data_IF_230389283272
#
_entry.id   IF_230389283272
#
_cell.length_a   1.000
_cell.length_b   1.000
_cell.length_c   1.000
_cell.angle_alpha   90.00
_cell.angle_beta   90.00
_cell.angle_gamma   90.00
#
_symmetry.space_group_name_H-M   'P 1'
#
loop_
_entity.id
_entity.type
_entity.pdbx_description
1 polymer ?
#
# COMPACT_ATOMS: atom_id res chain seq x y z
N UNK A 1 20.60 -7.72 16.60
CA UNK A 1 20.30 -6.40 16.05
C UNK A 1 19.74 -5.56 17.54
N UNK A 2 20.05 -4.12 17.77
CA UNK A 2 19.68 -3.76 18.83
C UNK A 2 18.33 -3.14 18.21
N UNK A 3 17.44 -3.43 19.60
CA UNK A 3 16.10 -2.78 19.33
C UNK A 3 15.80 -1.67 18.55
N UNK A 4 16.63 -0.37 19.43
CA UNK A 4 16.61 0.59 19.37
C UNK A 4 17.20 1.69 18.40
N UNK A 5 18.19 0.60 17.75
CA UNK A 5 18.55 1.50 16.18
C UNK A 5 17.74 0.97 14.98
N UNK A 6 16.78 -0.13 15.39
CA UNK A 6 15.83 -0.68 14.44
C UNK A 6 14.34 0.11 14.32
N UNK A 7 14.18 0.84 15.52
CA UNK A 7 12.73 1.78 16.07
C UNK A 7 13.43 2.56 15.39
N UNK A 8 14.87 3.63 14.94
CA UNK A 8 15.01 4.68 14.78
C UNK A 8 15.03 4.78 12.77
N UNK A 9 14.47 3.57 12.71
CA UNK A 9 14.71 3.60 11.50
C UNK A 9 12.80 4.29 10.60
N UNK A 10 12.40 3.77 11.10
CA UNK A 10 10.25 4.31 10.92
C UNK A 10 10.30 5.66 12.12
N UNK A 11 11.10 6.36 12.33
CA UNK A 11 11.40 7.93 13.03
C UNK A 11 10.40 8.63 11.92
N UNK A 12 9.91 9.02 12.33
CA UNK A 12 8.73 10.61 11.58
C UNK A 12 7.83 9.77 10.34
N UNK A 13 7.76 8.50 10.84
CA UNK A 13 6.89 7.68 9.87
C UNK A 13 6.01 8.16 9.79
N UNK A 14 5.06 8.96 9.09
CA UNK A 14 3.52 9.38 9.04
C UNK A 14 2.57 8.41 9.56
N UNK A 15 1.48 8.68 10.66
CA UNK A 15 0.32 7.86 10.71
C UNK A 15 -0.05 6.59 9.62
N UNK A 16 0.16 5.50 10.35
CA UNK A 16 -0.58 4.30 9.08
C UNK A 16 -1.97 4.29 9.99
N UNK A 17 -2.80 3.86 8.84
CA UNK A 17 -4.25 3.49 8.70
C UNK A 17 -4.27 2.27 8.04
N UNK A 18 -4.74 0.96 8.93
CA UNK A 18 -4.54 -0.07 8.22
C UNK A 18 -5.79 -1.02 7.98
N UNK A 19 -6.23 -1.52 7.13
CA UNK A 19 -7.23 -2.76 7.05
C UNK A 19 -7.15 -3.66 7.34
N UNK A 20 -8.41 -4.11 8.00
CA UNK A 20 -8.44 -5.77 8.44
C UNK A 20 -9.45 -5.80 8.72
N UNK A 21 -9.92 -7.20 7.86
CA UNK A 21 -11.20 -7.71 7.94
C UNK A 21 -11.46 -7.76 9.83
N UNK A 22 -13.19 -8.01 9.88
CA UNK A 22 -13.25 -8.17 11.34
C UNK A 22 -13.18 -9.66 11.76
N UNK A 23 -13.55 -10.40 11.02
CA UNK A 23 -13.21 -11.75 11.17
C UNK A 23 -11.53 -12.37 10.91
N UNK A 24 -10.80 -11.42 10.77
CA UNK A 24 -9.39 -11.83 10.65
C UNK A 24 -8.46 -11.96 11.75
N UNK A 25 -9.12 -12.35 12.98
CA UNK A 25 -8.19 -11.67 14.07
C UNK A 25 -6.45 -11.90 14.39
N UNK A 26 -6.32 -13.21 13.50
CA UNK A 26 -4.94 -13.73 13.67
C UNK A 26 -4.00 -12.88 12.61
N UNK A 27 -4.27 -12.57 11.41
CA UNK A 27 -3.62 -11.02 11.00
C UNK A 27 -3.65 -9.86 11.69
N UNK A 28 -4.83 -9.35 12.25
CA UNK A 28 -4.86 -8.29 13.27
C UNK A 28 -3.80 -8.59 14.23
N UNK A 29 -3.86 -9.53 15.24
CA UNK A 29 -3.18 -9.75 16.08
C UNK A 29 -1.09 -9.66 15.48
N UNK A 30 -1.26 -9.96 14.23
CA UNK A 30 -0.14 -10.11 13.53
C UNK A 30 0.63 -8.77 13.58
N UNK A 31 -0.63 -7.46 13.01
CA UNK A 31 0.26 -6.19 12.63
C UNK A 31 0.00 -5.30 13.91
N UNK A 32 -0.93 -5.91 14.91
CA UNK A 32 -0.51 -5.13 16.64
C UNK A 32 0.24 -5.52 16.77
N UNK A 33 1.23 -6.77 16.57
CA UNK A 33 2.32 -7.11 17.10
C UNK A 33 3.95 -6.55 16.31
N UNK A 34 3.73 -6.17 15.31
CA UNK A 34 4.19 -5.10 14.33
C UNK A 34 4.47 -3.81 15.23
N UNK A 35 3.72 -3.06 14.84
CA UNK A 35 3.39 -1.65 15.40
C UNK A 35 3.95 -1.60 16.47
N UNK A 36 3.70 -2.42 17.76
CA UNK A 36 4.09 -2.30 19.23
C UNK A 36 5.51 -2.70 19.22
N UNK A 37 6.39 -3.56 18.27
CA UNK A 37 7.61 -3.89 17.76
C UNK A 37 8.12 -2.75 17.21
N UNK A 38 7.84 -1.80 16.09
CA UNK A 38 8.17 -1.10 15.77
C UNK A 38 8.44 0.29 16.36
N UNK A 39 7.16 0.59 17.25
CA UNK A 39 6.58 1.70 17.84
C UNK A 39 6.10 2.80 16.59
N UNK A 40 5.20 1.88 15.80
CA UNK A 40 4.49 2.60 14.88
C UNK A 40 3.12 3.18 15.16
N UNK A 41 3.14 4.89 15.50
CA UNK A 41 1.48 4.99 15.40
C UNK A 41 0.47 4.52 14.09
N UNK A 42 -0.79 3.60 14.64
CA UNK A 42 -1.33 3.47 13.90
C UNK A 42 -2.46 3.50 14.55
N UNK A 43 -3.65 3.43 13.38
CA UNK A 43 -5.60 3.04 13.22
C UNK A 43 -6.05 2.11 12.28
N UNK A 44 -6.69 1.08 13.24
CA UNK A 44 -7.35 -0.21 12.35
C UNK A 44 -8.12 0.65 11.69
N UNK A 45 -8.73 0.33 10.40
CA UNK A 45 -10.30 0.77 9.45
C UNK A 45 -10.45 -0.61 9.58
N UNK A 46 -11.93 -1.16 9.94
CA UNK A 46 -12.68 -2.04 9.86
C UNK A 46 -12.69 -2.59 7.95
N UNK A 47 -12.32 -3.28 7.45
CA UNK A 47 -12.82 -3.45 6.22
C UNK A 47 -13.98 -4.35 5.66
N UNK A 48 -14.33 -4.03 4.54
CA UNK A 48 -16.03 -3.97 4.10
C UNK A 48 -15.25 -5.84 3.16
N UNK A 49 -15.66 -6.94 3.68
CA UNK A 49 -15.86 -8.21 3.25
C UNK A 49 -17.24 -8.04 1.70
N UNK A 50 -16.65 -8.04 0.46
CA UNK A 50 -17.25 -7.76 -0.21
C UNK A 50 -17.87 -9.95 -0.76
N UNK A 51 -17.26 -10.42 -0.07
CA UNK A 51 -18.37 -11.71 0.02
C UNK A 51 -19.23 -12.07 0.58
N UNK A 52 -19.28 -11.36 1.92
CA UNK A 52 -20.47 -11.67 3.22
C UNK A 52 -21.44 -10.36 3.24
N UNK A 53 -20.72 -9.18 2.74
CA UNK A 53 -21.22 -8.16 3.09
C UNK A 53 -21.93 -7.64 2.08
N UNK A 54 -23.39 -7.32 2.07
CA UNK A 54 -24.09 -6.86 0.77
C UNK A 54 -23.49 -5.52 0.72
N UNK A 55 -22.52 -4.54 0.05
CA UNK A 55 -22.23 -3.60 -0.58
C UNK A 55 -23.26 -2.67 -1.17
N UNK A 56 -24.35 -2.91 -1.81
CA UNK A 56 -24.77 -1.79 -2.63
C UNK A 56 -25.53 -1.02 -2.03
N UNK A 57 -25.46 -1.14 -0.81
CA UNK A 57 -26.24 0.23 -0.27
C UNK A 57 -24.82 1.47 -0.30
N UNK A 58 -23.71 1.04 -0.08
CA UNK A 58 -22.37 1.85 -0.06
C UNK A 58 -21.72 2.06 -1.59
N UNK A 59 -22.63 1.18 -2.87
CA UNK A 59 -22.21 2.00 -4.04
C UNK A 59 -23.70 2.66 -4.70
N UNK A 60 -22.64 4.03 -5.36
CA UNK A 60 -23.44 4.66 -5.87
C UNK A 60 -23.38 4.12 -7.45
N UNK A 61 -24.87 4.49 -7.66
CA UNK A 61 -25.27 3.91 -9.29
C UNK A 61 -25.52 2.29 -9.89
N UNK A 62 -24.91 2.02 -10.66
CA UNK A 62 -24.95 0.81 -11.12
C UNK A 62 -23.66 -0.23 -10.51
N UNK A 63 -23.94 -1.54 -9.93
CA UNK A 63 -22.96 -2.44 -9.54
C UNK A 63 -21.92 -2.44 -10.14
N UNK A 64 -20.77 -2.81 -9.48
CA UNK A 64 -20.06 -2.90 -11.02
C UNK A 64 -19.86 -4.48 -11.26
N UNK A 65 -20.18 -4.74 -12.53
CA UNK A 65 -20.35 -6.34 -12.80
C UNK A 65 -18.96 -7.16 -13.49
N UNK A 66 -17.85 -6.05 -13.74
CA UNK A 66 -16.98 -6.60 -14.19
C UNK A 66 -15.47 -6.54 -13.08
N UNK A 67 -15.94 -6.80 -11.73
CA UNK A 67 -15.25 -6.64 -10.61
C UNK A 67 -15.60 -8.30 -9.75
N UNK A 68 -14.85 -9.00 -8.90
CA UNK A 68 -15.00 -9.47 -8.15
C UNK A 68 -15.90 -8.93 -6.39
N UNK A 69 -16.44 -9.93 -5.80
CA UNK A 69 -17.05 -8.62 -4.42
C UNK A 69 -15.86 -8.59 -4.00
N UNK A 70 -14.56 -9.46 -3.60
CA UNK A 70 -12.89 -9.13 -3.44
C UNK A 70 -12.71 -8.09 -3.26
N UNK A 71 -12.83 -7.70 -4.72
CA UNK A 71 -12.47 -6.48 -5.16
C UNK A 71 -13.10 -5.31 -4.83
N UNK A 72 -14.29 -5.43 -5.03
CA UNK A 72 -15.45 -4.37 -4.49
C UNK A 72 -15.27 -4.01 -3.13
N UNK A 73 -14.82 -4.89 -2.36
CA UNK A 73 -14.50 -4.80 -0.61
C UNK A 73 -13.32 -4.25 -0.88
N UNK A 74 -11.86 -4.53 -0.91
CA UNK A 74 -10.87 -3.93 -1.19
C UNK A 74 -11.14 -2.42 -1.21
N UNK A 75 -11.11 -2.22 -2.75
CA UNK A 75 -11.14 -1.00 -3.34
C UNK A 75 -12.33 0.31 -2.24
N UNK A 76 -12.97 -0.32 -1.76
CA UNK A 76 -14.07 0.73 -1.31
C UNK A 76 -13.28 1.03 0.45
N UNK A 77 -13.01 -0.63 0.92
CA UNK A 77 -12.09 0.05 2.37
C UNK A 77 -11.29 0.72 2.15
N UNK A 78 -10.05 0.57 1.37
CA UNK A 78 -8.88 1.67 1.01
C UNK A 78 -9.79 3.48 1.04
N UNK A 79 -10.84 3.36 -0.24
CA UNK A 79 -11.54 4.62 0.19
C UNK A 79 -12.22 5.47 1.44
N UNK A 80 -12.14 4.47 2.21
CA UNK A 80 -13.19 4.22 3.71
C UNK A 80 -11.82 4.74 4.50
N UNK A 81 -10.78 4.01 4.12
CA UNK A 81 -9.49 4.60 5.30
C UNK A 81 -9.20 5.95 5.24
N UNK A 82 -9.65 6.49 3.50
CA UNK A 82 -8.34 7.52 3.38
C UNK A 82 -9.78 8.91 3.82
N UNK A 83 -11.26 8.39 3.73
CA UNK A 83 -11.75 9.19 4.24
C UNK A 83 -11.78 9.25 5.56
N UNK A 84 -11.55 8.23 6.78
CA UNK A 84 -11.51 8.08 7.99
C UNK A 84 -10.17 9.13 7.88
N UNK A 85 -8.79 9.03 7.27
CA UNK A 85 -8.09 9.79 7.66
C UNK A 85 -8.34 11.23 7.48
N UNK A 86 -8.82 11.80 6.32
CA UNK A 86 -9.38 13.07 6.22
C UNK A 86 -10.10 14.17 7.21
N UNK A 87 -11.14 12.97 7.74
CA UNK A 87 -12.10 13.49 9.34
C UNK A 87 -11.58 13.27 10.20
N UNK A 88 -10.50 12.69 10.45
CA UNK A 88 -10.26 12.39 11.93
C UNK A 88 -8.22 12.94 11.57
N UNK A 89 -7.60 13.90 10.93
CA UNK A 89 -6.50 14.24 11.20
C UNK A 89 -6.57 15.34 9.84
N UNK A 90 -5.12 16.56 10.90
CA UNK A 90 -5.15 17.69 9.53
C UNK A 90 -3.31 17.33 8.82
N UNK A 91 -3.05 16.08 9.09
CA UNK A 91 -1.82 15.71 8.65
C UNK A 91 -1.63 15.53 7.07
N UNK A 92 -0.03 16.52 6.58
CA UNK A 92 -0.51 16.52 4.75
C UNK A 92 -0.26 15.09 4.02
N UNK A 93 0.43 14.07 4.83
CA UNK A 93 0.05 12.93 4.22
C UNK A 93 -0.22 11.57 5.14
N UNK A 94 -0.41 10.36 4.83
CA UNK A 94 -0.32 9.38 6.11
C UNK A 94 0.01 8.24 5.01
N UNK A 95 0.14 6.85 5.75
CA UNK A 95 0.24 5.64 4.83
C UNK A 95 -0.89 5.10 5.14
N UNK A 96 -1.26 4.37 4.03
CA UNK A 96 -2.63 3.24 3.78
C UNK A 96 -2.02 1.83 3.94
N UNK A 97 -2.31 0.93 4.45
CA UNK A 97 -1.73 -0.63 4.77
C UNK A 97 -2.89 -1.46 4.75
N UNK A 98 -2.62 -2.95 3.99
CA UNK A 98 -3.26 -4.06 4.32
C UNK A 98 -2.60 -4.87 5.82
N UNK A 99 -3.43 -5.57 6.28
CA UNK A 99 -3.26 -6.16 7.28
C UNK A 99 -2.03 -7.60 6.96
N UNK A 100 -1.79 -7.77 5.51
CA UNK A 100 -0.42 -8.50 4.67
C UNK A 100 0.90 -7.95 4.81
N UNK A 101 1.02 -6.49 4.96
CA UNK A 101 2.29 -5.54 5.07
C UNK A 101 3.59 -6.53 6.26
N UNK A 102 4.26 -6.60 5.72
CA UNK A 102 5.57 -6.91 6.54
C UNK A 102 6.29 -5.95 6.42
N UNK A 103 6.78 -5.47 8.12
CA UNK A 103 7.68 -4.55 7.96
C UNK A 103 9.24 -5.29 8.70
N UNK A 104 9.01 -6.47 8.76
CA UNK A 104 10.33 -7.49 9.19
C UNK A 104 11.36 -7.11 8.07
N UNK A 105 11.46 -6.52 6.76
CA UNK A 105 12.36 -5.83 6.04
C UNK A 105 12.98 -4.81 6.31
N UNK A 106 11.93 -3.74 7.17
CA UNK A 106 13.17 -2.87 8.13
C UNK A 106 14.48 -2.94 8.77
N UNK A 107 14.68 -4.18 9.12
CA UNK A 107 15.54 -4.61 9.38
C UNK A 107 16.96 -4.55 8.65
N UNK A 108 16.70 -4.85 7.90
CA UNK A 108 17.91 -4.48 6.64
C UNK A 108 18.16 -3.55 5.80
N UNK A 109 16.77 -2.21 6.18
CA UNK A 109 17.42 -1.03 5.51
C UNK A 109 18.59 -0.60 5.41
N UNK A 110 19.40 -0.03 4.60
CA UNK A 110 20.87 0.92 5.50
C UNK A 110 20.63 2.03 6.09
N UNK A 111 19.21 2.86 5.48
CA UNK A 111 18.63 4.31 5.51
C UNK A 111 17.44 3.98 6.80
N UNK A 112 17.38 5.71 6.72
CA UNK A 112 15.97 5.48 7.49
C UNK A 112 14.48 5.95 6.55
N UNK A 113 13.88 5.79 7.46
CA UNK A 113 12.63 6.88 6.42
C UNK A 113 12.66 8.00 6.58
N UNK A 114 13.05 8.69 7.11
CA UNK A 114 13.60 10.06 6.64
C UNK A 114 14.69 10.41 5.85
N UNK A 115 15.43 9.66 5.39
CA UNK A 115 16.57 9.30 4.17
C UNK A 115 15.15 9.16 3.13
N UNK A 116 14.55 8.10 3.07
CA UNK A 116 13.92 8.17 1.98
C UNK A 116 12.46 8.84 1.84
N UNK A 117 12.24 9.45 2.40
CA UNK A 117 11.24 10.45 2.42
C UNK A 117 11.82 11.79 1.59
N UNK A 118 12.56 12.04 2.01
CA UNK A 118 13.42 13.67 1.62
C UNK A 118 13.68 13.70 0.19
N UNK A 119 13.99 12.14 -0.17
CA UNK A 119 14.06 12.06 -2.08
C UNK A 119 12.47 11.49 -2.71
N UNK A 120 11.70 11.84 -1.70
CA UNK A 120 10.44 12.17 -2.67
C UNK A 120 10.11 12.93 -3.91
N UNK A 121 9.85 12.26 -5.43
CA UNK A 121 9.43 13.19 -6.05
C UNK A 121 8.88 14.75 -5.74
N UNK A 122 9.25 15.59 -5.89
CA UNK A 122 8.34 17.24 -5.88
C UNK A 122 6.75 17.30 -6.30
N UNK A 123 6.76 16.50 -7.31
CA UNK A 123 5.30 16.40 -7.39
C UNK A 123 4.45 14.68 -7.19
N UNK A 124 4.80 14.19 -6.53
CA UNK A 124 4.37 13.07 -5.89
C UNK A 124 2.46 13.04 -5.34
N UNK A 125 1.75 12.39 -6.13
CA UNK A 125 0.16 12.23 -5.19
C UNK A 125 0.51 11.16 -4.57
N UNK A 126 1.24 9.84 -4.80
CA UNK A 126 1.47 8.89 -4.28
C UNK A 126 2.99 8.02 -4.37
N UNK A 127 2.89 7.43 -2.96
CA UNK A 127 4.26 6.72 -2.96
C UNK A 127 4.16 5.18 -2.91
N UNK A 128 3.79 4.22 -4.07
CA UNK A 128 3.65 2.75 -3.66
C UNK A 128 4.83 2.09 -3.28
N UNK A 129 4.56 2.27 -2.08
CA UNK A 129 6.24 1.18 -1.14
C UNK A 129 6.13 -0.18 -0.83
N UNK A 130 4.94 -0.88 -1.45
CA UNK A 130 5.07 -2.49 -1.14
C UNK A 130 4.74 -2.53 -2.63
N UNK A 131 4.99 -3.46 -3.45
CA UNK A 131 4.92 -3.73 -4.41
C UNK A 131 5.04 -5.66 -4.77
N UNK A 132 3.86 -5.96 -5.50
CA UNK A 132 4.32 -7.17 -6.67
C UNK A 132 4.26 -6.72 -8.27
N UNK A 133 5.31 -7.33 -8.40
CA UNK A 133 5.80 -7.29 -9.80
C UNK A 133 5.49 -8.76 -10.65
N UNK A 134 4.90 -9.54 -11.48
CA UNK A 134 5.19 -10.55 -11.86
C UNK A 134 6.59 -11.05 -12.78
N UNK A 135 7.44 -9.91 -13.24
CA UNK A 135 8.44 -9.86 -13.55
C UNK A 135 9.49 -9.67 -12.23
N UNK A 136 10.52 -9.02 -12.86
CA UNK A 136 11.38 -8.69 -11.79
C UNK A 136 11.08 -7.13 -11.67
N UNK A 137 10.91 -6.99 -10.05
CA UNK A 137 11.07 -5.81 -9.58
C UNK A 137 11.95 -4.86 -9.42
N UNK A 138 11.55 -3.23 -9.96
CA UNK A 138 13.07 -2.37 -9.85
C UNK A 138 12.87 -2.31 -8.62
N UNK A 139 13.85 -1.80 -7.67
CA UNK A 139 14.33 -1.31 -6.88
C UNK A 139 14.26 -0.16 -6.41
N UNK A 140 14.70 0.87 -7.55
CA UNK A 140 15.07 2.21 -7.62
C UNK A 140 13.47 2.38 -7.13
N UNK A 141 13.58 4.31 -7.10
CA UNK A 141 12.38 4.80 -7.28
C UNK A 141 12.11 5.12 -9.20
N UNK A 142 11.02 5.37 -9.32
CA UNK A 142 10.44 4.72 -10.08
C UNK A 142 9.09 5.25 -10.49
N UNK A 143 8.46 6.31 -11.83
CA UNK A 143 7.39 6.17 -12.11
C UNK A 143 6.56 4.60 -11.94
N UNK A 144 5.52 4.73 -11.18
CA UNK A 144 4.79 3.75 -10.95
C UNK A 144 4.51 2.71 -12.94
N UNK A 145 5.37 1.37 -13.03
CA UNK A 145 4.71 0.80 -13.96
C UNK A 145 3.07 0.52 -13.87
N UNK A 146 2.40 -0.57 -14.97
CA UNK A 146 1.11 -0.67 -15.06
C UNK A 146 1.61 -2.44 -14.46
N UNK A 147 2.41 -3.04 -14.13
CA UNK A 147 2.72 -4.12 -13.69
C UNK A 147 2.73 -4.33 -12.23
N UNK A 148 2.91 -3.06 -11.24
CA UNK A 148 3.51 -2.57 -10.55
C UNK A 148 2.13 -2.83 -9.43
N UNK A 149 1.72 -4.16 -9.28
CA UNK A 149 0.33 -4.38 -8.34
C UNK A 149 0.58 -3.88 -7.03
N UNK A 150 -0.71 -4.14 -6.16
CA UNK A 150 -0.39 -4.20 -4.92
C UNK A 150 -0.63 -2.84 -4.14
N UNK A 151 -1.92 -3.29 -3.25
CA UNK A 151 -2.51 -1.56 -2.69
C UNK A 151 -1.71 -2.20 -1.25
N UNK A 152 -1.24 -3.09 -1.11
CA UNK A 152 -0.36 -3.15 0.30
C UNK A 152 0.44 -2.34 1.44
N UNK A 153 1.12 -1.40 0.66
CA UNK A 153 1.74 -0.15 1.46
C UNK A 153 1.48 0.99 0.38
N UNK A 154 1.18 2.15 0.67
CA UNK A 154 1.79 3.59 0.21
C UNK A 154 1.50 4.47 1.01
N UNK A 155 2.04 5.49 0.25
CA UNK A 155 2.10 6.63 0.86
C UNK A 155 1.24 7.78 0.28
N UNK A 156 -0.25 8.69 0.97
CA UNK A 156 -0.74 9.21 -0.37
C UNK A 156 -0.79 10.77 0.75
N UNK A 157 -0.55 11.67 -0.26
CA UNK A 157 -0.72 13.07 0.14
C UNK A 157 -1.94 13.72 0.29
N UNK A 158 -2.78 14.81 0.97
CA UNK A 158 -3.51 15.19 1.29
C UNK A 158 -4.20 15.36 0.28
N UNK A 159 -3.92 16.37 -0.41
CA UNK A 159 -4.39 17.01 -1.86
C UNK A 159 -5.12 16.10 -2.70
N UNK A 160 -4.17 15.11 -2.82
CA UNK A 160 -4.55 13.93 -3.66
C UNK A 160 -5.79 13.03 -3.13
N UNK A 161 -5.57 12.89 -1.88
CA UNK A 161 -6.25 11.50 -0.82
C UNK A 161 -8.28 12.40 -1.16
N UNK A 162 -8.10 14.18 -1.02
CA UNK A 162 -9.23 15.08 -1.20
C UNK A 162 -10.08 14.73 -2.72
N UNK A 163 -8.72 14.63 -3.77
CA UNK A 163 -9.41 14.60 -5.42
C UNK A 163 -9.51 13.35 -5.52
N UNK A 164 -9.76 12.12 -4.89
CA UNK A 164 -9.70 10.46 -5.41
C UNK A 164 -10.86 10.92 -4.85
N UNK A 165 -10.92 11.07 -3.48
CA UNK A 165 -12.85 10.96 -3.33
C UNK A 165 -13.42 11.53 -3.52
N UNK A 166 -13.23 12.31 -4.01
CA UNK A 166 -14.19 13.85 -5.03
C UNK A 166 -14.36 13.13 -6.04
N UNK A 167 -13.81 12.26 -7.06
CA UNK A 167 -13.62 11.73 -8.34
C UNK A 167 -14.68 10.45 -7.85
N UNK A 168 -14.64 9.39 -6.70
CA UNK A 168 -14.96 8.22 -6.68
C UNK A 168 -16.48 8.09 -5.48
N UNK A 169 -16.71 9.77 -4.80
CA UNK A 169 -17.91 9.47 -4.03
C UNK A 169 -18.95 10.17 -4.38
N UNK A 170 -20.25 9.89 -4.26
CA UNK A 170 -21.23 10.52 -4.63
C UNK A 170 -22.74 10.53 -3.87
N UNK A 171 -22.62 11.76 -2.81
CA UNK A 171 -23.93 11.56 -1.92
C UNK A 171 -23.33 10.48 -1.04
N UNK A 172 -22.24 10.48 -0.58
CA UNK A 172 -21.76 9.68 0.81
C UNK A 172 -21.95 8.12 0.58
N UNK A 173 -21.55 7.76 -0.94
CA UNK A 173 -22.00 6.22 -1.82
C UNK A 173 -20.73 6.41 -2.67
N UNK A 174 -19.98 5.24 -2.24
CA UNK A 174 -18.53 4.94 -3.41
C UNK A 174 -18.96 4.45 -4.92
N UNK A 175 -18.37 5.52 -5.50
CA UNK A 175 -19.21 5.46 -7.29
C UNK A 175 -17.72 4.43 -8.28
N UNK A 176 -17.91 3.57 -8.60
CA UNK A 176 -17.07 2.41 -9.27
C UNK A 176 -17.53 1.80 -10.23
N UNK A 177 -16.98 3.55 -11.35
CA UNK A 177 -17.36 3.53 -12.63
C UNK A 177 -17.03 2.38 -13.51
N UNK A 178 -17.62 1.62 -14.36
CA UNK A 178 -16.65 0.89 -15.44
C UNK A 178 -16.20 1.41 -16.13
N UNK A 179 -16.10 2.76 -16.50
CA UNK A 179 -15.27 3.86 -17.58
C UNK A 179 -13.73 3.66 -16.87
N UNK A 180 -13.56 3.45 -15.50
CA UNK A 180 -11.88 3.04 -14.92
C UNK A 180 -11.44 2.38 -15.54
N UNK A 181 -9.67 2.83 -15.92
CA UNK A 181 -9.40 2.14 -17.19
C UNK A 181 -8.12 1.34 -15.74
N UNK A 182 -7.70 0.33 -16.46
CA UNK A 182 -8.29 -1.08 -16.63
C UNK A 182 -8.89 -1.06 -16.17
N UNK A 183 -9.42 -1.35 -15.01
CA UNK A 183 -10.49 -1.99 -14.16
C UNK A 183 -10.40 -0.87 -12.49
N UNK A 184 -11.75 -0.94 -12.64
CA UNK A 184 -12.00 0.13 -11.12
C UNK A 184 -11.66 -1.02 -9.42
N UNK A 185 -10.65 -1.60 -9.80
CA UNK A 185 -10.00 -2.63 -8.82
C UNK A 185 -8.92 -1.54 -7.82
N UNK A 186 -8.43 -1.83 -6.80
CA UNK A 186 -7.89 -0.57 -5.68
C UNK A 186 -6.14 -0.27 -6.41
N UNK A 187 -5.92 -1.28 -7.17
CA UNK A 187 -4.60 -0.48 -7.86
C UNK A 187 -4.61 0.41 -8.79
N UNK A 188 -5.52 0.38 -9.65
CA UNK A 188 -5.76 0.91 -10.39
C UNK A 188 -6.70 2.05 -10.42
N UNK A 189 -7.36 2.53 -9.58
CA UNK A 189 -8.29 3.16 -9.26
C UNK A 189 -7.48 4.17 -8.62
N UNK A 190 -6.94 4.01 -7.54
CA UNK A 190 -5.93 4.66 -6.15
C UNK A 190 -4.80 5.00 -7.25
N UNK A 191 -4.14 4.19 -7.87
CA UNK A 191 -2.91 4.85 -8.47
C UNK A 191 -2.84 5.55 -9.87
N UNK A 192 -3.41 5.12 -10.79
CA UNK A 192 -3.98 5.79 -11.95
C UNK A 192 -4.63 6.87 -12.27
N UNK A 193 -5.42 7.42 -11.17
CA UNK A 193 -5.96 8.81 -11.09
C UNK A 193 -4.96 10.13 -10.81
N UNK A 194 -3.65 9.45 -10.14
CA UNK A 194 -2.71 10.85 -9.74
C UNK A 194 -0.89 10.38 -10.31
N UNK A 195 -0.09 11.12 -9.66
CA UNK A 195 1.31 10.95 -10.44
C UNK A 195 1.93 9.87 -9.46
N UNK A 196 2.19 8.66 -9.85
CA UNK A 196 2.45 7.57 -8.68
C UNK A 196 3.76 7.17 -9.18
N UNK A 197 4.51 7.39 -7.83
CA UNK A 197 5.61 6.54 -8.05
C UNK A 197 6.02 6.04 -7.16
N UNK A 198 7.32 4.35 -7.15
CA UNK A 198 6.93 3.22 -6.64
C UNK A 198 8.29 3.10 -6.19
N UNK A 199 8.55 2.09 -5.30
CA UNK A 199 9.91 2.29 -4.52
C UNK A 199 9.63 0.34 -3.93
N UNK A 200 10.14 -0.58 -3.70
CA UNK A 200 9.25 -1.76 -2.73
C UNK A 200 10.42 -2.02 -1.89
N UNK A 201 10.04 -0.59 -0.42
CA UNK A 201 10.77 -0.69 0.52
C UNK A 201 10.01 -1.76 1.32
N UNK A 202 8.69 -1.98 1.68
CA UNK A 202 8.29 -2.24 2.28
C UNK A 202 7.88 -3.98 1.60
N UNK A 203 7.43 -5.06 2.56
CA UNK A 203 7.03 -6.60 1.63
C UNK A 203 5.67 -6.20 1.85
N UNK A 204 5.33 -7.68 1.77
CA UNK A 204 4.00 -8.72 2.30
C UNK A 204 4.11 -9.69 2.38
N UNK A 205 3.77 -10.94 3.28
CA UNK A 205 3.66 -11.72 4.24
C UNK A 205 2.40 -12.86 2.98
N UNK A 206 3.34 -13.57 2.71
CA UNK A 206 2.71 -14.54 1.62
C UNK A 206 2.41 -15.53 2.73
N UNK A 207 2.67 -16.39 3.51
CA UNK A 207 1.97 -17.14 4.22
C UNK A 207 0.67 -16.78 5.08
N UNK A 208 0.43 -15.85 4.89
CA UNK A 208 -0.85 -15.32 5.33
C UNK A 208 -2.04 -15.35 3.77
N UNK A 209 -1.56 -15.60 2.91
CA UNK A 209 -2.50 -15.92 1.47
C UNK A 209 -2.91 -14.41 0.96
N UNK A 210 -3.68 -15.12 0.01
CA UNK A 210 -4.61 -13.64 -0.65
C UNK A 210 -5.89 -13.87 0.03
N UNK A 211 -6.64 -12.97 0.51
CA UNK A 211 -8.17 -13.05 0.10
C UNK A 211 -8.88 -12.67 -1.04
N UNK A 212 -8.54 -12.24 -1.80
CA UNK A 212 -9.09 -12.11 -3.42
C UNK A 212 -8.10 -12.87 -4.19
N UNK A 213 -7.25 -13.51 -4.44
CA UNK A 213 -6.65 -13.89 -5.82
C UNK A 213 -5.67 -15.27 -5.27
N UNK A 214 -6.71 -16.20 -4.43
CA UNK A 214 -5.37 -17.36 -4.63
C UNK A 214 -4.43 -17.98 -5.02
N UNK A 215 -5.20 -18.04 -6.27
CA UNK A 215 -4.13 -18.34 -7.75
C UNK A 215 -2.78 -17.58 -7.74
N UNK A 216 -2.92 -16.55 -7.72
CA UNK A 216 -2.10 -15.84 -7.94
C UNK A 216 -0.76 -15.69 -6.99
N UNK A 217 -0.85 -16.27 -6.28
CA UNK A 217 0.36 -16.59 -5.04
C UNK A 217 1.24 -17.47 -5.36
N UNK A 218 0.82 -18.37 -5.87
CA UNK A 218 1.88 -19.73 -6.17
C UNK A 218 2.85 -18.67 -7.67
N UNK A 219 1.94 -18.04 -8.53
CA UNK A 219 2.41 -17.73 -10.00
C UNK A 219 3.30 -16.35 -10.04
N UNK A 220 2.55 -15.22 -9.38
CA UNK A 220 3.31 -13.89 -9.14
C UNK A 220 4.04 -13.39 -8.18
N UNK A 221 3.43 -13.75 -7.20
CA UNK A 221 3.61 -13.32 -5.28
C UNK A 221 5.21 -13.96 -5.20
N UNK A 222 5.59 -15.29 -5.25
CA UNK A 222 6.56 -15.61 -4.77
C UNK A 222 7.70 -15.55 -5.46
N UNK A 223 7.68 -15.42 -6.67
CA UNK A 223 9.51 -15.24 -7.18
C UNK A 223 9.25 -13.51 -7.11
N UNK A 224 8.55 -12.69 -6.96
CA UNK A 224 8.51 -11.26 -7.14
C UNK A 224 9.21 -11.13 -5.46
N UNK A 225 8.12 -11.94 -4.68
CA UNK A 225 8.60 -11.85 -2.80
C UNK A 225 10.20 -12.22 -2.49
N UNK A 226 10.44 -13.37 -3.03
CA UNK A 226 11.49 -13.73 -3.11
C UNK A 226 13.05 -13.19 -3.63
N UNK A 227 12.52 -12.32 -4.79
CA UNK A 227 13.49 -10.97 -5.26
C UNK A 227 13.63 -9.93 -4.83
N UNK A 228 12.71 -9.76 -3.97
CA UNK A 228 12.35 -8.96 -2.80
C UNK A 228 13.31 -8.79 -1.85
N UNK A 229 13.20 -10.22 -1.06
CA UNK A 229 14.17 -10.71 0.04
C UNK A 229 15.54 -10.50 -0.31
N UNK A 230 15.78 -11.49 -1.59
CA UNK A 230 17.02 -11.75 -1.73
C UNK A 230 17.87 -10.50 -1.82
N UNK A 231 17.08 -9.15 -2.18
CA UNK A 231 17.83 -7.57 -2.78
C UNK A 231 18.02 -7.21 -1.16
N UNK A 232 16.75 -7.09 -0.15
CA UNK A 232 17.12 -6.90 1.26
C UNK A 232 18.33 -7.05 1.98
N UNK A 233 17.96 -8.59 1.74
CA UNK A 233 19.27 -9.10 2.81
C UNK A 233 20.45 -9.17 2.33
N UNK A 234 20.79 -9.23 0.94
CA UNK A 234 22.24 -9.80 0.37
C UNK A 234 22.76 -8.65 -0.28
N UNK A 235 21.84 -7.71 -1.26
CA UNK A 235 22.27 -6.42 -1.97
C UNK A 235 22.31 -5.13 -1.31
N UNK A 236 21.05 -5.17 -0.76
CA UNK A 236 20.94 -3.77 0.01
C UNK A 236 22.05 -2.67 0.60
N UNK A 237 23.04 -3.84 1.33
CA UNK A 237 24.64 -3.34 2.07
C UNK A 237 25.58 -3.06 1.05
N UNK A 238 25.49 -3.65 -0.15
CA UNK A 238 26.46 -3.36 -1.04
C UNK A 238 25.67 -2.12 -2.25
N UNK A 239 24.90 -1.32 -2.23
CA UNK A 239 24.49 -0.12 -2.55
C UNK A 239 25.47 0.72 -1.98
N UNK A 240 26.46 1.26 -3.01
CA UNK A 240 27.36 2.68 -2.44
C UNK A 240 26.40 3.75 -2.02
N UNK A 241 25.74 4.35 -2.46
CA UNK A 241 25.04 5.72 -2.62
C UNK A 241 23.54 6.18 -2.66
N UNK A 242 22.80 5.52 -1.37
CA UNK A 242 21.18 5.33 -1.52
C UNK A 242 20.58 6.62 -1.75
N UNK A 243 21.48 7.90 -1.67
CA UNK A 243 20.57 9.37 -2.35
C UNK A 243 20.02 8.82 -4.06
N UNK A 244 22.05 8.52 -4.53
CA UNK A 244 21.09 8.31 -6.18
C UNK A 244 20.07 6.96 -6.53
N UNK A 245 20.09 6.05 -5.47
CA UNK A 245 19.26 4.79 -5.49
C UNK A 245 18.07 6.00 -5.15
N UNK A 246 17.63 6.69 -4.31
CA UNK A 246 16.19 7.15 -3.94
C UNK A 246 15.83 7.98 -5.34
N UNK A 247 17.06 8.62 -5.83
CA UNK A 247 16.56 9.75 -6.90
C UNK A 247 15.81 9.36 -8.19
N UNK A 248 14.96 9.83 -8.60
CA UNK A 248 13.94 9.06 -9.76
C UNK A 248 14.90 8.60 -10.50
N UNK A 249 14.98 7.56 -11.06
CA UNK A 249 15.78 7.15 -12.53
C UNK A 249 14.87 7.77 -13.81
N UNK A 250 15.16 8.52 -14.77
CA UNK A 250 14.61 9.12 -16.04
C UNK A 250 14.69 7.62 -17.13
N UNK A 251 14.93 7.00 -16.90
CA UNK A 251 15.10 5.99 -17.86
C UNK A 251 14.65 4.60 -18.25
N UNK A 252 13.78 4.97 -16.40
CA UNK A 252 13.05 3.62 -16.27
C UNK A 252 11.24 4.00 -16.63
#
# INVERSE_FOLDING_TARGET
MDKNKSAQKLKDLPHVYWLNLDGKEDRRQWMENQFSYWEVENTRISAYDGRDDDLSDIIAGKYPDNMSSGEIGCVTSHLKAIQYWLDNSDSECAIMMEDDCDLEVVKHWPFSWKDFFRHAPAAWDILQIAIINPAVPVMQMHYRFINDFSTAAYVINRRYAEKLLALYTRKGKYKLDGRIKPRAVADDLIYNSGMTYAMPILMYKIALGSDIHDIHVDVYHRNCHDALWNFWRNDANMVEDWNQFFDLNPYL
#
